data_IF_484981298738
#
_entry.id   IF_484981298738
#
_cell.length_a   1.000
_cell.length_b   1.000
_cell.length_c   1.000
_cell.angle_alpha   90.00
_cell.angle_beta   90.00
_cell.angle_gamma   90.00
#
_symmetry.space_group_name_H-M   'P 1'
#
loop_
_entity.id
_entity.type
_entity.pdbx_description
1 polymer ?
#
# COMPACT_ATOMS: atom_id res chain seq x y z
N UNK A 1 14.84 2.33 -3.62
CA UNK A 1 13.46 1.66 -4.07
C UNK A 1 13.66 0.71 -5.35
N UNK A 2 14.35 1.07 -6.20
CA UNK A 2 14.75 -0.20 -6.90
C UNK A 2 15.10 -1.51 -6.62
N UNK A 3 15.96 -1.89 -5.59
CA UNK A 3 15.59 -3.11 -5.20
C UNK A 3 14.73 -3.49 -4.24
N UNK A 4 13.91 -2.68 -3.52
CA UNK A 4 12.99 -3.15 -1.93
C UNK A 4 11.57 -3.71 -2.66
N UNK A 5 11.20 -2.33 -3.74
CA UNK A 5 9.84 -2.80 -4.34
C UNK A 5 9.78 -4.30 -5.05
N UNK A 6 10.53 -4.57 -5.95
CA UNK A 6 10.94 -5.97 -6.51
C UNK A 6 10.97 -7.22 -5.38
N UNK A 7 11.68 -6.73 -4.19
CA UNK A 7 11.93 -7.79 -3.10
C UNK A 7 10.52 -7.79 -2.91
N UNK A 8 9.74 -6.87 -2.11
CA UNK A 8 8.71 -6.73 -1.66
C UNK A 8 7.58 -7.81 -2.86
N UNK A 9 7.56 -7.41 -3.79
CA UNK A 9 6.61 -8.43 -4.67
C UNK A 9 6.97 -9.48 -4.85
N UNK A 10 8.28 -10.23 -4.71
CA UNK A 10 8.73 -11.20 -5.35
C UNK A 10 8.56 -12.14 -3.90
N UNK A 11 9.01 -11.25 -2.79
CA UNK A 11 8.39 -12.22 -1.35
C UNK A 11 6.97 -12.87 -1.34
N UNK A 12 5.80 -11.63 -1.63
CA UNK A 12 4.47 -11.69 -1.69
C UNK A 12 4.02 -12.75 -2.84
N UNK A 13 4.76 -12.64 -4.17
CA UNK A 13 4.04 -13.77 -4.70
C UNK A 13 4.52 -14.83 -4.48
N UNK A 14 5.65 -15.06 -4.05
CA UNK A 14 5.84 -16.51 -3.75
C UNK A 14 4.82 -17.06 -2.72
N UNK A 15 4.55 -16.19 -1.62
CA UNK A 15 3.09 -16.64 -0.71
C UNK A 15 2.04 -17.04 -1.18
N UNK A 16 1.36 -15.79 -2.29
CA UNK A 16 0.44 -16.26 -3.18
C UNK A 16 0.31 -17.91 -3.93
N UNK A 17 1.31 -18.39 -4.52
CA UNK A 17 1.19 -19.29 -4.92
C UNK A 17 1.28 -20.74 -4.14
N UNK A 18 1.44 -20.24 -2.72
CA UNK A 18 1.12 -21.52 -1.63
C UNK A 18 -0.06 -21.22 -0.38
N UNK A 19 -0.25 -20.68 -0.75
CA UNK A 19 -1.68 -19.78 -0.11
C UNK A 19 -2.58 -19.35 -0.58
N UNK A 20 -4.29 -20.13 -0.62
CA UNK A 20 -5.34 -19.84 -1.22
C UNK A 20 -5.64 -18.53 -0.19
N UNK A 21 -5.58 -18.67 1.26
CA UNK A 21 -5.81 -17.60 2.14
C UNK A 21 -5.08 -16.17 1.92
N UNK A 22 -4.28 -15.74 0.91
CA UNK A 22 -3.02 -14.97 0.85
C UNK A 22 -4.36 -14.09 0.37
N UNK A 23 -5.17 -13.68 -0.22
CA UNK A 23 -6.01 -12.84 -1.00
C UNK A 23 -6.50 -12.40 -0.20
N UNK A 24 -6.54 -12.29 1.18
CA UNK A 24 -7.15 -12.07 2.67
C UNK A 24 -6.29 -11.53 3.17
N UNK A 25 -4.85 -11.57 3.10
CA UNK A 25 -3.66 -11.24 4.09
C UNK A 25 -2.91 -10.26 3.12
N UNK A 26 -2.35 -9.05 3.30
CA UNK A 26 -1.38 -8.41 2.75
C UNK A 26 0.18 -8.70 3.76
N UNK A 27 1.16 -8.43 2.68
CA UNK A 27 2.42 -7.90 3.98
C UNK A 27 2.78 -6.55 4.31
N UNK A 28 3.05 -6.14 5.88
CA UNK A 28 3.05 -5.19 5.71
C UNK A 28 4.50 -4.82 6.27
N UNK A 29 5.58 -4.38 6.12
CA UNK A 29 6.99 -3.93 5.62
C UNK A 29 7.21 -2.84 6.99
N UNK A 30 8.29 -2.56 7.67
CA UNK A 30 8.43 -1.35 8.44
C UNK A 30 10.39 -1.43 7.89
N UNK A 31 10.61 0.04 7.16
CA UNK A 31 11.66 0.54 6.89
C UNK A 31 12.75 1.36 7.43
N UNK A 32 13.11 1.08 8.07
CA UNK A 32 14.14 1.71 8.69
C UNK A 32 15.55 2.68 8.10
N UNK A 33 15.54 2.90 6.22
CA UNK A 33 16.37 3.47 6.16
C UNK A 33 16.16 4.51 5.31
N UNK A 34 17.00 5.67 5.84
CA UNK A 34 16.74 7.00 5.54
C UNK A 34 16.77 7.54 3.99
N UNK A 35 16.95 6.67 2.88
CA UNK A 35 17.53 6.86 1.44
C UNK A 35 17.33 5.44 0.93
N UNK A 36 16.87 5.54 -0.36
CA UNK A 36 16.58 4.63 -1.81
C UNK A 36 17.17 3.64 -1.63
N UNK A 37 19.20 3.77 -1.30
CA UNK A 37 20.27 3.00 -1.44
C UNK A 37 20.53 2.24 -0.33
N UNK A 38 19.85 2.92 1.22
CA UNK A 38 21.14 1.91 1.84
C UNK A 38 20.06 1.34 2.95
N UNK A 39 19.75 0.09 2.16
CA UNK A 39 18.79 -1.08 2.79
C UNK A 39 19.13 -1.37 4.15
N UNK A 40 19.10 -0.90 5.08
CA UNK A 40 19.66 -1.13 6.53
C UNK A 40 18.17 -1.34 7.29
N UNK A 41 17.65 -2.59 8.20
CA UNK A 41 17.00 -2.77 8.98
C UNK A 41 15.18 -2.51 8.45
N UNK A 42 15.44 -3.54 7.38
CA UNK A 42 14.05 -4.28 7.02
C UNK A 42 12.98 -5.50 7.82
N UNK A 43 11.70 -5.17 8.17
CA UNK A 43 11.22 -6.21 9.22
C UNK A 43 9.80 -6.09 8.45
N UNK A 44 9.29 -7.52 8.18
CA UNK A 44 7.29 -7.49 7.64
C UNK A 44 6.77 -8.55 8.21
N UNK A 45 5.81 -8.87 8.75
CA UNK A 45 4.75 -9.34 8.99
C UNK A 45 3.51 -9.42 8.19
N UNK A 46 2.81 -10.19 8.42
CA UNK A 46 1.01 -10.75 7.37
C UNK A 46 0.69 -10.20 8.20
N UNK A 47 -0.18 -9.09 7.74
CA UNK A 47 -1.54 -8.59 8.09
C UNK A 47 -2.54 -9.63 7.80
N UNK A 48 -3.30 -10.10 8.51
CA UNK A 48 -4.83 -10.84 8.62
C UNK A 48 -5.99 -9.54 8.06
N UNK A 49 -6.54 -8.99 7.37
CA UNK A 49 -7.56 -7.99 7.15
C UNK A 49 -8.66 -8.26 7.52
N UNK A 50 -9.53 -9.62 7.60
CA UNK A 50 -10.27 -9.78 8.56
C UNK A 50 -10.77 -10.36 10.65
N UNK A 51 -9.33 -9.65 10.45
CA UNK A 51 -8.64 -9.98 11.91
C UNK A 51 -9.94 -9.33 13.17
N UNK A 52 -10.01 -7.98 12.68
CA UNK A 52 -10.82 -7.70 14.38
C UNK A 52 -11.63 -6.30 13.20
N UNK A 53 -12.98 -6.04 13.14
CA UNK A 53 -13.37 -4.93 12.67
C UNK A 53 -13.60 -3.86 13.12
N UNK A 54 -13.54 -3.95 14.77
CA UNK A 54 -13.02 -2.27 15.45
C UNK A 54 -12.07 -1.61 15.48
N UNK A 55 -10.90 -2.06 15.26
CA UNK A 55 -9.91 -1.36 14.62
C UNK A 55 -8.69 -2.21 13.64
N UNK A 56 -8.32 -0.77 13.13
CA UNK A 56 -7.37 -1.01 11.93
C UNK A 56 -6.77 -2.28 12.16
N UNK A 57 -6.26 -3.23 11.39
CA UNK A 57 -5.29 -4.36 11.72
C UNK A 57 -4.15 -4.10 10.70
N UNK A 58 -4.07 -3.26 10.17
CA UNK A 58 -2.87 -2.45 9.80
C UNK A 58 -1.99 -1.48 10.66
N UNK A 59 -2.67 -0.55 11.30
CA UNK A 59 -2.16 0.54 12.22
C UNK A 59 -2.10 -0.49 13.74
N UNK A 60 -2.46 -1.43 13.98
CA UNK A 60 -1.86 -1.98 15.05
C UNK A 60 -0.58 -2.82 14.59
N UNK A 61 -0.36 -3.85 13.42
CA UNK A 61 0.57 -4.56 12.88
C UNK A 61 1.68 -3.23 12.86
N UNK A 62 1.64 -2.40 12.44
CA UNK A 62 2.86 -0.68 12.56
C UNK A 62 3.26 -0.84 14.06
N UNK A 63 1.89 -0.51 14.76
CA UNK A 63 2.53 -0.06 15.93
C UNK A 63 3.87 -1.64 16.30
N UNK A 64 3.06 -2.69 16.31
CA UNK A 64 4.35 -3.71 16.31
C UNK A 64 5.66 -3.82 15.79
N UNK A 65 5.60 -3.57 14.89
CA UNK A 65 6.70 -2.70 13.84
C UNK A 65 7.48 -1.99 14.51
N UNK A 66 6.97 -0.72 15.01
CA UNK A 66 7.95 0.20 15.59
C UNK A 66 8.79 -0.67 16.56
N UNK A 67 8.07 -1.28 17.20
CA UNK A 67 8.25 -1.50 18.37
C UNK A 67 10.03 -2.49 18.57
N UNK A 68 9.73 -3.77 17.27
CA UNK A 68 10.61 -4.59 16.88
C UNK A 68 11.60 -3.87 16.76
N UNK A 69 11.85 -2.62 16.01
CA UNK A 69 13.04 -1.83 15.72
C UNK A 69 13.62 -1.04 16.52
N UNK A 70 14.45 -1.73 17.73
CA UNK A 70 14.39 -0.81 18.85
C UNK A 70 16.20 -0.18 18.01
N UNK A 71 15.97 1.16 18.59
CA UNK A 71 17.52 2.59 18.72
C UNK A 71 17.20 3.10 16.91
N UNK A 72 16.64 2.26 15.92
CA UNK A 72 16.46 2.86 14.46
C UNK A 72 15.11 3.26 14.25
N UNK A 73 14.91 4.86 13.45
CA UNK A 73 14.53 5.73 13.02
C UNK A 73 13.44 4.86 12.02
N UNK A 74 11.91 4.87 12.13
CA UNK A 74 12.09 3.69 10.89
C UNK A 74 11.47 5.09 9.94
N UNK A 75 11.66 5.01 8.60
CA UNK A 75 12.10 6.08 7.69
C UNK A 75 10.30 5.84 6.92
N UNK A 76 10.10 4.85 7.20
CA UNK A 76 8.39 4.55 6.43
C UNK A 76 8.14 3.72 6.35
N UNK A 77 6.84 2.59 5.71
CA UNK A 77 6.27 1.84 5.47
C UNK A 77 5.87 1.37 3.87
N UNK A 78 5.97 -0.12 3.78
CA UNK A 78 5.76 -0.61 2.87
C UNK A 78 4.48 -1.76 2.62
N UNK A 79 3.87 -1.88 1.86
CA UNK A 79 2.78 -2.60 1.35
C UNK A 79 2.44 -3.51 0.37
N UNK A 80 2.69 -4.74 0.56
CA UNK A 80 2.85 -5.99 -0.66
C UNK A 80 1.66 -6.51 -0.45
N UNK A 81 0.79 -6.52 -1.65
CA UNK A 81 -0.66 -7.59 -1.70
C UNK A 81 -1.08 -7.99 -3.10
N UNK A 82 -2.16 -8.85 -3.04
CA UNK A 82 -2.50 -9.16 -4.78
C UNK A 82 -3.46 -8.28 -4.98
N UNK A 83 -3.63 -7.92 -6.37
CA UNK A 83 -4.72 -7.06 -6.79
C UNK A 83 -5.08 -8.01 -8.20
N UNK A 84 -6.11 -7.17 -8.10
CA UNK A 84 -7.02 -7.59 -9.76
C UNK A 84 -6.84 -6.55 -10.46
N UNK A 85 -6.31 -6.35 -11.49
CA UNK A 85 -6.29 -5.33 -12.77
C UNK A 85 -6.35 -5.55 -13.92
N UNK A 86 -6.34 -4.58 -15.07
CA UNK A 86 -6.81 -5.40 -16.05
C UNK A 86 -5.74 -4.02 -17.45
N UNK A 87 -4.92 -3.94 -17.87
CA UNK A 87 -4.32 -3.36 -19.28
C UNK A 87 -5.23 -3.04 -19.87
N UNK A 88 -5.30 -1.36 -20.23
CA UNK A 88 -6.10 -0.78 -21.44
C UNK A 88 -4.68 -0.12 -22.16
N UNK A 89 -4.45 -0.57 -23.57
CA UNK A 89 -3.83 -0.37 -24.63
C UNK A 89 -4.41 0.86 -25.29
N UNK A 90 -5.16 1.83 -24.98
CA UNK A 90 -5.30 2.66 -25.96
C UNK A 90 -5.26 3.91 -24.83
N UNK A 91 -5.37 5.26 -26.14
CA UNK A 91 -5.20 6.38 -25.14
C UNK A 91 -6.57 7.12 -24.89
N UNK A 92 -7.29 6.03 -24.56
CA UNK A 92 -9.08 6.51 -24.29
C UNK A 92 -9.32 6.63 -22.66
N UNK A 93 -10.22 6.71 -22.09
CA UNK A 93 -10.41 6.74 -20.57
C UNK A 93 -10.82 4.98 -20.67
N UNK A 94 -10.40 4.75 -19.15
CA UNK A 94 -10.99 3.60 -18.83
C UNK A 94 -12.55 3.12 -18.97
N UNK A 95 -12.56 1.94 -19.13
CA UNK A 95 -13.94 2.16 -19.72
C UNK A 95 -15.35 1.72 -18.86
N UNK A 96 -15.90 2.26 -19.06
CA UNK A 96 -17.52 2.27 -18.31
C UNK A 96 -17.86 1.42 -16.98
N UNK A 97 -17.44 -0.03 -18.20
CA UNK A 97 -17.81 -1.01 -17.77
C UNK A 97 -16.68 -2.13 -16.53
N UNK A 98 -15.04 -1.81 -16.42
CA UNK A 98 -14.04 -1.73 -16.19
C UNK A 98 -14.20 -1.12 -14.11
N UNK A 99 -14.58 0.02 -14.59
CA UNK A 99 -14.65 0.73 -13.52
C UNK A 99 -16.11 0.09 -12.80
N UNK A 100 -17.03 -0.28 -13.25
CA UNK A 100 -18.17 -0.52 -12.45
C UNK A 100 -18.20 -2.17 -11.89
N UNK A 101 -17.18 -2.62 -13.20
CA UNK A 101 -16.97 -4.19 -12.27
C UNK A 101 -15.52 -4.00 -11.25
N UNK A 102 -15.11 -2.88 -11.15
CA UNK A 102 -14.12 -2.17 -9.86
C UNK A 102 -14.87 -1.89 -8.66
N UNK A 103 -16.27 -0.89 -8.74
CA UNK A 103 -16.56 -1.11 -7.64
C UNK A 103 -17.51 -1.98 -6.98
N UNK A 104 -18.12 -2.58 -7.63
CA UNK A 104 -18.74 -3.80 -7.12
C UNK A 104 -17.88 -4.89 -6.99
N UNK A 105 -16.35 -4.61 -7.07
CA UNK A 105 -15.76 -6.15 -6.59
C UNK A 105 -15.78 -7.18 -7.84
N UNK A 106 -16.23 -6.96 -8.85
CA UNK A 106 -16.14 -8.33 -9.95
C UNK A 106 -14.78 -7.70 -10.90
N UNK A 107 -13.62 -7.26 -10.75
CA UNK A 107 -13.14 -7.21 -11.73
C UNK A 107 -12.26 -8.72 -12.24
N UNK A 108 -12.70 -9.78 -11.29
CA UNK A 108 -11.51 -10.82 -11.51
C UNK A 108 -12.87 -11.63 -12.50
N UNK A 109 -14.03 -11.31 -12.66
CA UNK A 109 -14.96 -12.08 -13.47
C UNK A 109 -14.93 -11.33 -14.92
N UNK A 110 -13.92 -10.51 -15.11
CA UNK A 110 -13.63 -9.46 -16.64
C UNK A 110 -12.28 -10.65 -17.21
N UNK A 111 -13.05 -11.26 -18.41
CA UNK A 111 -12.19 -11.65 -19.49
C UNK A 111 -10.66 -11.35 -18.95
N UNK A 112 -10.41 -9.89 -19.40
CA UNK A 112 -9.33 -9.45 -19.91
C UNK A 112 -8.62 -9.00 -18.68
N UNK A 113 -9.24 -9.37 -17.26
CA UNK A 113 -8.46 -8.70 -16.01
C UNK A 113 -7.18 -10.18 -15.66
N UNK A 114 -6.20 -9.62 -15.19
CA UNK A 114 -5.29 -10.58 -14.74
C UNK A 114 -4.83 -10.07 -13.26
N UNK A 115 -4.10 -11.16 -12.29
CA UNK A 115 -3.78 -10.99 -10.96
C UNK A 115 -2.61 -9.81 -10.82
N UNK A 116 -2.45 -9.30 -10.14
CA UNK A 116 -1.53 -8.36 -10.11
C UNK A 116 -0.59 -8.50 -8.60
N UNK A 117 0.46 -8.43 -8.56
CA UNK A 117 1.14 -8.15 -7.31
C UNK A 117 2.03 -6.97 -7.45
N UNK A 118 1.54 -6.70 -5.90
CA UNK A 118 2.08 -5.13 -6.00
C UNK A 118 2.64 -5.03 -4.91
N UNK A 119 3.48 -3.68 -5.01
CA UNK A 119 3.98 -2.79 -3.61
C UNK A 119 4.22 -1.67 -3.55
N UNK A 120 4.21 -0.81 -2.65
CA UNK A 120 3.67 0.67 -2.19
C UNK A 120 4.91 0.82 -1.22
N UNK A 121 5.59 1.62 -0.78
CA UNK A 121 6.07 2.11 0.09
C UNK A 121 5.76 3.50 0.02
N UNK A 122 5.26 4.36 1.55
CA UNK A 122 4.85 4.81 1.93
C UNK A 122 6.16 5.59 3.01
N UNK A 123 6.55 6.78 2.82
CA UNK A 123 7.48 7.75 3.85
C UNK A 123 7.28 8.34 4.74
N UNK A 124 7.67 9.32 5.72
CA UNK A 124 7.20 9.95 6.97
C UNK A 124 7.28 11.62 6.00
N UNK A 125 7.72 11.61 4.74
CA UNK A 125 7.88 13.29 4.30
C UNK A 125 6.37 13.37 3.18
N UNK A 126 5.58 12.20 2.86
CA UNK A 126 4.51 11.84 1.95
C UNK A 126 4.79 11.31 0.63
N UNK A 127 6.18 11.04 0.49
CA UNK A 127 6.02 10.37 -0.77
C UNK A 127 5.92 8.67 -0.58
N UNK A 128 4.64 8.51 -1.91
CA UNK A 128 4.81 6.97 -2.64
C UNK A 128 5.82 6.25 -3.67
N UNK A 129 6.49 5.39 -3.47
CA UNK A 129 6.95 4.58 -4.04
C UNK A 129 5.92 3.87 -4.37
N UNK A 130 5.64 2.94 -5.67
CA UNK A 130 4.96 1.96 -6.01
C UNK A 130 4.57 1.57 -7.40
N UNK A 131 4.75 -0.04 -7.18
CA UNK A 131 5.66 -1.17 -8.57
C UNK A 131 4.34 -1.93 -8.63
N UNK A 132 3.53 -2.42 -9.76
CA UNK A 132 3.27 -3.80 -10.28
C UNK A 132 3.77 -4.82 -11.21
N UNK A 133 3.55 -5.88 -11.11
CA UNK A 133 3.89 -6.71 -11.85
C UNK A 133 2.47 -7.70 -12.31
N UNK A 134 2.04 -7.99 -13.40
CA UNK A 134 1.32 -8.99 -13.83
C UNK A 134 2.14 -10.78 -13.23
N UNK A 135 0.87 -11.18 -12.70
CA UNK A 135 0.92 -12.51 -12.05
C UNK A 135 1.21 -13.23 -13.99
N UNK A 136 0.59 -13.43 -14.75
CA UNK A 136 0.16 -14.21 -15.64
C UNK A 136 0.74 -14.14 -17.64
N UNK A 137 1.27 -12.43 -17.10
CA UNK A 137 2.37 -11.17 -18.61
C UNK A 137 3.82 -11.00 -18.22
N UNK A 138 4.58 -11.28 -17.11
CA UNK A 138 5.35 -11.20 -16.33
C UNK A 138 6.40 -10.51 -18.01
N UNK A 139 6.07 -11.16 -19.12
CA UNK A 139 7.17 -10.13 -20.30
C UNK A 139 7.07 -8.88 -20.17
N UNK A 140 5.43 -7.76 -19.54
CA UNK A 140 5.32 -6.86 -19.38
C UNK A 140 5.95 -6.10 -18.41
N UNK A 141 7.00 -6.82 -17.50
CA UNK A 141 7.76 -6.33 -16.73
C UNK A 141 7.40 -5.43 -15.40
N UNK A 142 8.22 -5.05 -14.65
CA UNK A 142 7.51 -4.19 -13.62
C UNK A 142 7.08 -2.59 -14.04
N UNK A 143 5.75 -2.30 -13.93
CA UNK A 143 5.20 -1.04 -13.79
C UNK A 143 5.75 -0.53 -12.68
N UNK A 144 6.49 0.71 -12.28
CA UNK A 144 6.41 1.50 -11.47
C UNK A 144 6.37 3.24 -11.53
N UNK A 145 6.29 4.19 -10.44
CA UNK A 145 5.50 5.46 -10.64
C UNK A 145 5.68 5.59 -9.01
N UNK A 146 5.99 7.31 -8.99
CA UNK A 146 5.91 7.68 -7.31
C UNK A 146 5.16 9.13 -7.58
N UNK A 147 4.51 9.47 -6.17
CA UNK A 147 3.78 10.16 -6.09
C UNK A 147 4.59 11.57 -4.97
N UNK A 148 3.66 12.54 -4.85
CA UNK A 148 3.47 13.18 -3.16
C UNK A 148 2.58 12.90 -2.89
N UNK A 149 1.87 12.83 -1.73
CA UNK A 149 0.67 12.50 -1.02
C UNK A 149 0.47 13.81 -0.47
N UNK A 150 1.30 14.44 0.06
CA UNK A 150 1.25 15.86 0.59
C UNK A 150 1.62 17.20 -0.05
N UNK A 151 1.68 16.98 -1.33
CA UNK A 151 1.70 18.00 -2.46
C UNK A 151 0.86 18.94 -2.49
N UNK A 152 -0.20 19.10 -2.42
CA UNK A 152 -1.36 19.75 -2.34
C UNK A 152 -2.54 19.38 -1.21
N UNK A 153 -3.31 20.20 -0.76
CA UNK A 153 -4.97 20.64 -0.08
C UNK A 153 -5.88 19.08 -0.84
N UNK A 154 -5.88 18.63 -2.17
CA UNK A 154 -6.48 18.14 -3.03
C UNK A 154 -5.95 16.74 -2.44
N UNK A 155 -4.70 16.26 -2.59
CA UNK A 155 -4.28 15.27 -2.52
C UNK A 155 -4.40 14.46 -1.08
N UNK A 156 -3.92 15.40 -0.28
CA UNK A 156 -4.15 15.31 1.22
C UNK A 156 -5.85 14.78 1.66
N UNK A 157 -6.52 15.51 1.13
CA UNK A 157 -8.52 15.42 1.45
C UNK A 157 -8.63 14.22 0.92
N UNK A 158 -7.96 13.55 -0.41
CA UNK A 158 -8.00 12.24 -0.72
C UNK A 158 -7.47 11.22 0.24
N UNK A 159 -6.60 11.63 0.46
CA UNK A 159 -5.82 10.55 1.52
C UNK A 159 -6.21 10.05 2.17
N UNK A 160 -7.15 11.74 3.32
CA UNK A 160 -7.86 11.19 4.83
C UNK A 160 -8.83 10.24 3.92
N UNK A 161 -9.73 10.79 3.45
CA UNK A 161 -10.99 10.47 2.42
C UNK A 161 -10.71 8.62 2.02
N UNK A 162 -9.63 8.39 1.81
CA UNK A 162 -9.36 7.20 1.80
C UNK A 162 -9.19 6.22 2.56
N UNK A 163 -7.97 6.94 4.04
CA UNK A 163 -7.91 6.46 5.63
C UNK A 163 -9.57 6.10 6.01
N UNK A 164 -10.22 7.23 6.16
CA UNK A 164 -11.82 7.36 6.84
C UNK A 164 -12.98 5.93 6.12
N UNK A 165 -12.59 5.46 4.98
CA UNK A 165 -13.46 4.24 4.08
C UNK A 165 -12.54 3.39 4.51
N UNK A 166 -11.56 3.38 4.99
CA UNK A 166 -10.81 1.69 5.72
C UNK A 166 -10.15 1.45 4.66
N UNK A 167 -9.50 2.34 3.84
CA UNK A 167 -8.52 1.71 2.55
C UNK A 167 -6.77 1.56 3.18
N UNK A 168 -6.50 0.21 3.25
CA UNK A 168 -5.66 -0.45 3.34
C UNK A 168 -4.35 0.58 3.46
N UNK A 169 -3.98 1.01 2.06
CA UNK A 169 -3.00 1.49 1.49
C UNK A 169 -2.74 3.05 2.37
N UNK A 170 -4.18 3.80 2.35
CA UNK A 170 -4.40 4.45 3.28
C UNK A 170 -3.98 4.23 4.37
N UNK A 171 -4.18 3.35 5.66
CA UNK A 171 -3.47 3.06 6.67
C UNK A 171 -2.50 3.26 6.90
N UNK A 172 -1.72 2.40 6.03
CA UNK A 172 -0.02 2.63 5.92
C UNK A 172 0.77 3.98 5.96
N UNK A 173 -0.06 4.57 4.73
CA UNK A 173 0.38 5.95 4.90
C UNK A 173 0.14 6.99 6.19
N UNK A 174 -0.89 6.51 6.65
CA UNK A 174 -1.10 6.92 8.26
C UNK A 174 -0.29 7.13 8.91
N UNK A 175 0.36 5.48 9.08
CA UNK A 175 1.01 5.13 10.18
C UNK A 175 2.43 5.60 9.36
N UNK A 176 3.13 5.89 7.69
CA UNK A 176 4.39 6.23 7.43
C UNK A 176 4.15 7.83 8.08
N UNK A 177 3.16 8.53 7.85
CA UNK A 177 3.18 9.99 8.13
C UNK A 177 3.32 10.16 9.62
N UNK A 178 3.12 9.34 10.56
CA UNK A 178 3.44 9.47 12.14
C UNK A 178 4.84 9.60 12.28
N UNK A 179 5.51 9.00 11.74
CA UNK A 179 6.83 8.90 11.84
C UNK A 179 7.93 10.16 11.85
N UNK A 180 7.46 11.39 11.62
CA UNK A 180 6.96 12.69 11.45
C UNK A 180 6.37 13.37 12.43
N UNK A 181 5.52 13.30 13.17
CA UNK A 181 4.57 13.96 14.43
C UNK A 181 4.87 15.33 14.32
N UNK A 182 5.78 15.80 13.90
CA UNK A 182 6.29 17.49 13.82
C UNK A 182 5.77 17.77 13.01
N UNK A 183 6.23 17.57 11.69
CA UNK A 183 6.09 17.95 10.12
C UNK A 183 5.02 17.77 9.85
N UNK A 184 4.06 16.44 10.11
CA UNK A 184 3.14 15.97 9.82
C UNK A 184 1.64 16.48 10.95
N UNK A 185 1.56 17.20 11.72
CA UNK A 185 0.80 17.98 12.65
C UNK A 185 -0.35 18.26 12.22
N UNK A 186 -0.77 18.60 11.38
CA UNK A 186 -1.66 19.38 10.55
C UNK A 186 -2.93 18.63 10.26
N UNK A 187 -2.00 17.28 9.38
CA UNK A 187 -2.49 16.00 8.62
C UNK A 187 -2.70 15.40 9.48
N UNK A 188 -2.14 14.96 10.56
CA UNK A 188 -2.38 14.41 11.90
C UNK A 188 -3.54 14.48 12.67
N UNK A 189 -3.78 15.85 12.97
CA UNK A 189 -5.15 16.37 13.70
C UNK A 189 -5.92 16.02 12.79
N UNK A 190 -6.30 15.95 11.63
CA UNK A 190 -7.51 15.68 10.69
C UNK A 190 -8.08 14.41 10.87
N UNK A 191 -7.05 13.11 10.62
CA UNK A 191 -7.07 11.70 10.67
C UNK A 191 -7.92 11.14 12.36
N UNK A 192 -7.73 12.42 13.18
CA UNK A 192 -8.15 12.08 14.41
C UNK A 192 -9.50 12.57 14.62
N UNK A 193 -9.82 13.26 13.87
CA UNK A 193 -11.32 13.59 13.80
C UNK A 193 -12.57 12.54 12.91
N UNK A 194 -12.96 11.56 13.55
CA UNK A 194 -13.98 10.90 12.80
C UNK A 194 -14.95 11.66 11.92
N UNK A 195 -15.34 11.26 11.06
CA UNK A 195 -16.03 12.49 10.50
C UNK A 195 -17.89 12.13 10.66
N UNK A 196 -18.22 13.56 10.92
CA UNK A 196 -19.46 13.55 12.13
C UNK A 196 -20.67 12.78 10.57
N UNK A 197 -21.05 11.45 11.03
CA UNK A 197 -22.29 11.29 10.02
C UNK A 197 -23.05 11.49 10.58
#
# INVERSE_FOLDING_TARGET
>A
MDAILPAMMAKRSIDMVRDASAARTVHLWGLACTDANTASGVAYTVVDLDSDPVKSPILNAAAGLINRLPGRQLWGFGLACWMVGELFTGNGEVPEGALRAMAEGRMKDRPTADELCAAMVFDARGRSYNAVMYVHMPELGVTSWHDDTLEDSASIDEWIGRFDAGVVSAHVWAAAITQDATRNRAVLQRLRRPKAV
#
